data_IF_599082417868
#
_entry.id   IF_599082417868
#
_cell.length_a   1.000
_cell.length_b   1.000
_cell.length_c   1.000
_cell.angle_alpha   90.00
_cell.angle_beta   90.00
_cell.angle_gamma   90.00
#
_symmetry.space_group_name_H-M   'P 1'
#
loop_
_entity.id
_entity.type
_entity.pdbx_description
1 polymer ?
#
# COMPACT_ATOMS: atom_id res chain seq x y z
N UNK A 1 -7.20 -22.16 -8.47
CA UNK A 1 -6.39 -20.56 -7.81
C UNK A 1 -7.09 -20.10 -6.32
N UNK A 2 -8.13 -21.10 -6.28
CA UNK A 2 -8.75 -21.34 -4.75
C UNK A 2 -7.38 -21.68 -3.35
N UNK A 3 -6.51 -22.52 -3.63
CA UNK A 3 -5.61 -23.21 -2.59
C UNK A 3 -4.85 -22.20 -2.09
N UNK A 4 -4.04 -21.54 -2.73
CA UNK A 4 -2.79 -20.58 -2.45
C UNK A 4 -3.18 -19.64 -1.80
N UNK A 5 -4.51 -18.79 -1.90
CA UNK A 5 -5.36 -17.76 -0.80
C UNK A 5 -5.76 -18.37 0.49
N UNK A 6 -6.34 -19.90 0.26
CA UNK A 6 -6.76 -20.24 1.52
C UNK A 6 -5.43 -20.85 2.59
N UNK A 7 -4.47 -21.22 1.94
CA UNK A 7 -3.31 -21.31 2.62
C UNK A 7 -2.80 -20.14 3.20
N UNK A 8 -2.65 -19.44 2.77
CA UNK A 8 -2.06 -17.88 2.99
C UNK A 8 -2.68 -17.71 3.88
N UNK A 9 -4.44 -17.46 4.11
CA UNK A 9 -5.00 -17.37 5.10
C UNK A 9 -4.80 -18.36 6.50
N UNK A 10 -5.30 -19.35 6.21
CA UNK A 10 -4.33 -20.45 7.64
C UNK A 10 -3.53 -19.70 7.85
N UNK A 11 -2.11 -19.94 7.60
CA UNK A 11 -0.99 -19.57 7.77
C UNK A 11 -0.74 -17.79 8.82
N UNK A 12 -1.66 -17.17 7.83
CA UNK A 12 -1.67 -16.17 8.79
C UNK A 12 -2.43 -15.82 9.91
N UNK A 13 -3.71 -16.68 10.22
CA UNK A 13 -4.37 -17.17 11.42
C UNK A 13 -3.46 -17.52 12.56
N UNK A 14 -2.64 -19.21 12.22
CA UNK A 14 -1.96 -19.55 13.14
C UNK A 14 -0.45 -18.38 13.32
N UNK A 15 -0.10 -17.09 13.38
CA UNK A 15 0.84 -16.88 13.63
C UNK A 15 -0.09 -16.08 14.62
N UNK A 16 -0.78 -15.90 14.61
CA UNK A 16 -1.94 -15.13 16.05
C UNK A 16 -1.36 -13.28 16.06
N UNK A 17 -0.93 -13.42 14.68
CA UNK A 17 -1.13 -11.65 14.74
C UNK A 17 -2.49 -11.08 14.06
N UNK A 18 -3.21 -10.04 14.99
CA UNK A 18 -4.62 -9.69 15.08
C UNK A 18 -4.42 -8.74 13.90
N UNK A 19 -5.25 -9.15 13.31
CA UNK A 19 -5.28 -8.26 11.67
C UNK A 19 -4.47 -8.80 10.12
N UNK A 20 -3.66 -9.67 10.68
CA UNK A 20 -3.13 -10.28 9.39
C UNK A 20 -3.64 -11.21 8.25
N UNK A 21 -4.77 -11.73 8.85
CA UNK A 21 -5.42 -12.80 7.94
C UNK A 21 -6.41 -11.86 7.33
N UNK A 22 -7.18 -10.56 7.63
CA UNK A 22 -8.07 -9.84 6.77
C UNK A 22 -7.01 -9.30 5.85
N UNK A 23 -5.99 -8.50 6.29
CA UNK A 23 -4.82 -7.75 5.61
C UNK A 23 -4.26 -8.61 4.34
N UNK A 24 -3.86 -9.97 4.52
CA UNK A 24 -3.90 -11.08 3.82
C UNK A 24 -4.79 -10.95 2.41
N UNK A 25 -6.25 -11.11 2.88
CA UNK A 25 -7.17 -11.49 1.80
C UNK A 25 -7.20 -9.89 0.90
N UNK A 26 -7.16 -9.01 2.08
CA UNK A 26 -7.36 -7.65 0.89
C UNK A 26 -6.33 -7.08 0.46
N UNK A 27 -4.77 -7.57 0.78
CA UNK A 27 -3.84 -7.20 -0.53
C UNK A 27 -3.96 -8.15 -1.14
N UNK A 28 -3.82 -9.38 -1.34
CA UNK A 28 -4.11 -11.04 -2.71
C UNK A 28 -5.67 -10.40 -3.42
N UNK A 29 -6.66 -9.63 -3.11
CA UNK A 29 -7.61 -9.95 -3.26
C UNK A 29 -7.90 -9.25 -5.03
N UNK A 30 -7.05 -8.42 -5.61
CA UNK A 30 -6.99 -8.05 -7.06
C UNK A 30 -5.33 -8.66 -7.33
N UNK A 31 -4.47 -9.55 -6.60
CA UNK A 31 -3.54 -9.67 -7.06
C UNK A 31 -3.46 -10.68 -8.55
N UNK A 32 -2.26 -10.22 -9.70
CA UNK A 32 -2.52 -11.24 -10.58
C UNK A 32 -2.06 -12.39 -10.35
N UNK A 33 -3.06 -13.17 -10.96
CA UNK A 33 -2.10 -14.88 -11.48
C UNK A 33 -0.66 -14.72 -11.21
N UNK A 34 -0.11 -14.40 -12.45
CA UNK A 34 1.36 -14.43 -12.18
C UNK A 34 2.11 -14.12 -11.23
N UNK A 35 1.54 -13.00 -10.54
CA UNK A 35 2.19 -13.05 -8.87
C UNK A 35 2.25 -13.71 -8.15
N UNK A 36 0.64 -14.44 -8.29
CA UNK A 36 0.37 -15.08 -7.35
C UNK A 36 1.14 -16.60 -7.24
N UNK A 37 1.25 -17.19 -8.22
CA UNK A 37 2.59 -18.14 -9.11
C UNK A 37 3.86 -18.26 -8.76
N UNK A 38 4.30 -16.73 -8.56
CA UNK A 38 5.59 -16.30 -8.59
C UNK A 38 6.31 -16.54 -7.37
N UNK A 39 5.42 -16.56 -6.23
CA UNK A 39 5.39 -16.98 -4.82
C UNK A 39 5.18 -18.00 -3.74
N UNK A 40 5.92 -19.07 -3.05
CA UNK A 40 5.47 -19.77 -2.41
C UNK A 40 4.06 -19.49 -0.87
N UNK A 41 3.31 -20.10 -0.76
CA UNK A 41 2.59 -19.44 0.25
C UNK A 41 3.02 -18.96 1.76
N UNK A 42 4.29 -19.23 2.13
CA UNK A 42 5.02 -18.98 3.10
C UNK A 42 5.17 -17.68 2.63
N UNK A 43 6.32 -17.20 1.29
CA UNK A 43 6.54 -16.30 1.21
C UNK A 43 5.50 -14.97 0.83
N UNK A 44 4.38 -15.42 0.39
CA UNK A 44 3.04 -14.42 0.32
C UNK A 44 2.35 -14.25 1.74
N UNK A 45 3.26 -15.39 2.33
CA UNK A 45 2.57 -15.01 4.08
C UNK A 45 3.55 -13.70 4.91
N UNK A 46 4.86 -13.94 4.71
CA UNK A 46 5.88 -13.28 4.90
C UNK A 46 5.13 -11.87 4.27
N UNK A 47 5.05 -11.70 3.06
CA UNK A 47 5.17 -10.00 2.66
C UNK A 47 3.74 -9.72 3.27
N UNK A 48 2.58 -10.01 3.31
CA UNK A 48 1.75 -9.92 3.90
C UNK A 48 1.89 -9.18 5.39
N UNK A 49 2.89 -10.01 6.08
CA UNK A 49 3.23 -9.75 7.77
C UNK A 49 4.33 -8.76 7.69
N UNK A 50 5.00 -8.64 6.73
CA UNK A 50 5.69 -7.30 6.42
C UNK A 50 4.86 -6.04 6.15
N UNK A 51 4.06 -6.09 5.05
CA UNK A 51 3.13 -5.10 4.98
C UNK A 51 2.45 -5.19 6.08
N UNK A 52 2.06 -5.58 7.25
CA UNK A 52 0.90 -5.24 8.32
C UNK A 52 1.74 -4.49 8.91
N UNK A 53 3.69 -4.71 8.92
CA UNK A 53 3.92 -4.11 9.81
C UNK A 53 4.28 -3.09 9.74
N UNK A 54 4.50 -2.56 8.31
CA UNK A 54 4.88 -1.45 7.78
C UNK A 54 3.31 -0.50 7.80
N UNK A 55 2.05 -1.20 7.23
CA UNK A 55 1.33 -0.37 7.96
C UNK A 55 0.99 0.31 9.05
N UNK A 56 1.06 -0.59 10.40
CA UNK A 56 0.83 -0.35 11.88
C UNK A 56 2.16 1.11 12.29
N UNK A 57 3.26 0.65 11.53
CA UNK A 57 3.88 2.08 12.01
C UNK A 57 3.77 3.12 10.83
N UNK A 58 2.67 3.00 10.12
CA UNK A 58 3.22 4.45 9.41
C UNK A 58 2.19 5.67 10.36
N UNK A 59 2.97 6.64 10.33
CA UNK A 59 2.33 7.58 11.23
C UNK A 59 2.49 9.06 10.71
N UNK A 60 2.79 9.11 9.66
CA UNK A 60 2.74 10.50 8.49
C UNK A 60 1.49 10.14 7.06
N UNK A 61 1.50 11.50 6.84
CA UNK A 61 0.61 11.63 5.64
C UNK A 61 0.96 10.83 4.74
N UNK A 62 2.45 10.85 4.48
CA UNK A 62 2.81 9.72 3.25
C UNK A 62 4.22 9.08 4.38
N UNK A 63 4.05 7.70 3.71
CA UNK A 63 4.80 7.08 4.33
C UNK A 63 5.32 6.15 3.51
N UNK A 64 6.53 5.89 2.94
CA UNK A 64 7.46 5.59 2.22
C UNK A 64 8.72 4.26 2.52
N UNK A 65 8.97 3.19 2.04
CA UNK A 65 9.70 2.30 2.32
C UNK A 65 10.36 1.58 1.66
N UNK A 66 11.21 1.30 1.04
CA UNK A 66 12.32 0.69 0.08
C UNK A 66 13.30 0.03 0.47
N UNK A 67 13.21 -1.25 0.06
CA UNK A 67 14.39 -2.06 0.46
C UNK A 67 14.50 -3.51 -0.77
N UNK A 68 15.82 -3.64 -0.44
CA UNK A 68 15.71 -5.62 -0.82
C UNK A 68 15.93 -6.53 0.24
N UNK A 69 14.74 -7.09 0.23
CA UNK A 69 13.86 -7.99 0.95
C UNK A 69 15.23 -9.20 1.46
N UNK A 70 15.65 -9.20 2.82
CA UNK A 70 16.10 -10.18 3.28
C UNK A 70 15.89 -11.89 4.13
N UNK A 71 16.34 -12.33 4.09
CA UNK A 71 15.35 -13.94 5.45
C UNK A 71 15.67 -13.07 6.37
N UNK A 72 16.89 -12.50 6.80
CA UNK A 72 17.53 -12.30 8.07
C UNK A 72 17.09 -11.10 8.60
N UNK A 73 16.63 -10.16 7.60
CA UNK A 73 15.41 -8.73 8.04
C UNK A 73 13.97 -9.06 7.98
N UNK A 74 13.44 -9.46 7.30
CA UNK A 74 12.32 -9.93 6.66
C UNK A 74 11.42 -10.87 6.75
N UNK A 75 12.21 -11.82 6.94
CA UNK A 75 11.76 -13.47 6.86
C UNK A 75 11.19 -13.67 5.21
N UNK A 76 11.56 -13.38 4.33
CA UNK A 76 11.71 -13.70 3.50
C UNK A 76 12.82 -12.52 2.35
N UNK A 77 12.94 -13.52 1.23
CA UNK A 77 13.62 -12.52 0.24
C UNK A 77 13.12 -12.55 -1.23
N UNK A 78 13.76 -11.95 -2.23
CA UNK A 78 13.51 -12.35 -3.53
C UNK A 78 14.02 -11.42 -4.71
N UNK A 79 14.38 -11.44 -5.85
CA UNK A 79 15.66 -10.83 -6.78
C UNK A 79 14.78 -9.47 -7.18
N UNK A 80 14.19 -8.91 -6.25
CA UNK A 80 13.51 -7.22 -6.60
C UNK A 80 13.87 -6.51 -5.42
N UNK A 81 14.21 -5.13 -6.17
CA UNK A 81 13.43 -4.22 -4.51
C UNK A 81 12.11 -4.41 -4.57
N UNK A 82 11.95 -3.98 -3.51
CA UNK A 82 10.48 -3.64 -2.84
C UNK A 82 10.04 -1.94 -2.50
N UNK A 83 9.29 -1.58 -2.75
CA UNK A 83 8.62 -0.25 -2.77
C UNK A 83 6.94 -0.38 -1.91
N UNK A 84 7.02 -0.20 -0.62
CA UNK A 84 5.93 0.27 -0.28
C UNK A 84 5.90 1.44 0.34
N UNK A 85 4.31 2.15 -0.07
CA UNK A 85 3.46 3.19 0.49
C UNK A 85 2.26 3.42 1.16
N UNK A 86 2.49 4.03 2.10
CA UNK A 86 1.06 4.13 2.40
C UNK A 86 0.94 5.80 2.71
N UNK A 87 -0.33 6.04 1.97
CA UNK A 87 -0.93 7.61 2.15
C UNK A 87 -2.33 7.26 2.04
N UNK A 88 -2.83 8.41 2.51
CA UNK A 88 -4.35 8.90 2.82
C UNK A 88 -5.17 8.26 1.49
N UNK A 89 -6.37 7.68 1.11
CA UNK A 89 -6.95 7.25 -0.32
C UNK A 89 -6.77 8.43 -0.98
N UNK A 90 -6.47 8.77 -2.44
CA UNK A 90 -6.97 9.77 -3.16
C UNK A 90 -6.26 9.53 -4.49
N UNK A 91 -6.90 10.52 -5.46
CA UNK A 91 -6.55 9.97 -6.83
C UNK A 91 -4.86 10.26 -7.32
N UNK A 92 -4.48 9.51 -8.31
CA UNK A 92 -2.99 9.64 -8.70
C UNK A 92 -2.40 8.93 -8.71
N UNK A 93 -2.68 8.24 -7.31
CA UNK A 93 -1.48 7.41 -6.55
C UNK A 93 -0.49 6.78 -7.12
N UNK A 94 -1.37 5.57 -7.85
CA UNK A 94 -1.10 4.64 -8.58
C UNK A 94 -0.37 5.26 -9.69
N UNK A 95 -0.79 5.96 -10.59
CA UNK A 95 -0.14 6.49 -12.14
C UNK A 95 1.12 7.32 -11.99
N UNK A 96 0.72 8.41 -10.48
CA UNK A 96 1.80 9.33 -10.74
C UNK A 96 2.86 8.23 -9.78
N UNK A 97 2.55 7.01 -9.44
CA UNK A 97 3.96 5.81 -8.74
C UNK A 97 4.62 5.19 -9.92
N UNK A 98 4.12 4.62 -10.85
CA UNK A 98 4.37 4.08 -11.92
C UNK A 98 5.14 5.28 -12.84
N UNK A 99 4.81 6.03 -13.08
CA UNK A 99 5.59 7.27 -13.75
C UNK A 99 6.86 8.01 -13.40
N UNK A 100 6.73 8.15 -11.95
CA UNK A 100 8.29 8.29 -11.41
C UNK A 100 9.64 7.18 -11.64
N UNK A 101 8.68 5.80 -11.57
CA UNK A 101 9.64 4.41 -11.48
C UNK A 101 10.02 4.77 -12.94
N UNK A 102 9.34 4.91 -13.86
CA UNK A 102 9.55 5.08 -15.07
C UNK A 102 10.65 5.69 -15.55
N UNK A 103 10.36 7.17 -15.09
CA UNK A 103 11.74 8.18 -14.97
C UNK A 103 12.54 8.28 -14.71
N UNK A 104 12.84 7.09 -13.61
CA UNK A 104 14.22 7.12 -13.28
C UNK A 104 14.66 5.21 -13.57
N UNK A 105 14.26 5.19 -14.69
CA UNK A 105 14.43 3.88 -15.51
C UNK A 105 14.39 2.48 -14.87
N UNK A 106 13.44 2.52 -13.66
CA UNK A 106 13.24 1.22 -12.90
C UNK A 106 11.72 0.61 -13.07
N UNK A 107 11.96 -0.66 -13.96
CA UNK A 107 11.10 -1.13 -14.43
C UNK A 107 10.20 -1.99 -13.29
N UNK A 108 8.58 -1.64 -13.02
CA UNK A 108 7.45 -2.50 -12.62
C UNK A 108 7.73 -3.74 -12.96
N UNK A 109 7.74 -4.98 -12.32
CA UNK A 109 7.51 -6.43 -12.69
C UNK A 109 6.30 -6.48 -12.26
N UNK A 110 6.09 -6.30 -10.54
CA UNK A 110 4.38 -6.37 -10.22
C UNK A 110 4.12 -5.77 -9.23
N UNK A 111 3.10 -4.76 -9.18
CA UNK A 111 2.35 -4.28 -8.11
C UNK A 111 0.54 -4.55 -7.28
N UNK A 112 0.61 -4.28 -5.94
CA UNK A 112 -0.77 -4.18 -5.87
C UNK A 112 -0.89 -3.03 -5.16
N UNK A 113 -2.14 -3.01 -5.23
CA UNK A 113 -2.83 -0.78 -4.87
C UNK A 113 -4.20 -1.60 -4.09
N UNK A 114 -4.28 -2.37 -2.86
CA UNK A 114 -5.39 -2.31 -2.12
C UNK A 114 -5.93 -0.92 -1.27
N UNK A 115 -7.31 -0.79 -1.59
CA UNK A 115 -7.35 0.21 -0.66
C UNK A 115 -7.90 -0.39 0.79
N UNK A 116 -7.28 0.20 1.90
CA UNK A 116 -7.41 -0.24 2.75
C UNK A 116 -8.29 0.70 4.08
N UNK A 117 -9.31 0.28 4.54
CA UNK A 117 -9.86 0.91 5.34
C UNK A 117 -9.71 0.16 6.97
N UNK A 118 -9.34 1.53 7.63
CA UNK A 118 -8.19 1.30 8.58
C UNK A 118 -9.06 2.30 10.26
N UNK A 119 -9.43 1.41 10.85
CA UNK A 119 -10.86 1.94 12.28
C UNK A 119 -8.91 1.92 13.09
N UNK A 120 -8.88 3.37 13.93
CA UNK A 120 -7.95 3.30 15.44
C UNK A 120 -9.01 2.99 16.54
N UNK A 121 -8.50 2.37 17.28
CA UNK A 121 -8.98 2.31 18.32
C UNK A 121 -8.19 2.30 19.48
N UNK A 122 -7.85 3.44 20.37
CA UNK A 122 -6.44 3.28 21.41
C UNK A 122 -5.23 3.50 20.91
N UNK A 123 -4.70 4.06 21.40
CA UNK A 123 -2.98 4.83 21.04
C UNK A 123 -2.25 3.55 20.58
N UNK A 124 -2.83 2.32 21.08
CA UNK A 124 -1.91 0.73 20.11
C UNK A 124 -3.38 0.89 18.84
N UNK A 125 -3.12 1.34 17.92
CA UNK A 125 -4.22 1.40 16.82
C UNK A 125 -4.24 -0.58 16.42
N UNK A 126 -5.64 -0.76 17.15
CA UNK A 126 -6.04 -2.60 16.64
C UNK A 126 -6.42 -1.75 15.37
N UNK A 127 -5.50 -2.47 14.23
CA UNK A 127 -5.84 -1.82 12.89
C UNK A 127 -7.20 -2.81 12.42
N UNK A 128 -8.11 -3.02 12.52
CA UNK A 128 -9.06 -3.59 11.76
C UNK A 128 -9.29 -3.19 10.72
N UNK A 129 -8.59 -3.67 9.81
CA UNK A 129 -9.33 -4.10 7.88
C UNK A 129 -10.93 -4.32 8.38
N UNK A 130 -11.44 -2.61 8.16
CA UNK A 130 -12.88 -2.99 8.41
C UNK A 130 -13.61 -3.14 7.20
N UNK A 131 -14.74 -3.95 6.92
CA UNK A 131 -16.02 -3.14 5.83
C UNK A 131 -15.66 -1.84 6.20
N UNK A 132 -15.97 -1.05 5.63
CA UNK A 132 -15.97 0.54 5.43
C UNK A 132 -17.21 0.95 6.04
N UNK A 133 -16.69 1.48 7.17
CA UNK A 133 -17.39 2.43 8.74
C UNK A 133 -17.23 4.05 8.08
N UNK A 134 -18.08 4.51 9.28
CA UNK A 134 -18.15 6.26 9.59
C UNK A 134 -17.04 6.40 10.07
N UNK A 135 -16.02 5.50 10.66
CA UNK A 135 -15.14 5.74 12.05
C UNK A 135 -14.21 5.37 11.22
N UNK A 136 -13.33 4.49 10.11
CA UNK A 136 -13.22 4.71 9.19
C UNK A 136 -12.04 5.04 8.40
N UNK A 137 -10.91 5.13 8.24
CA UNK A 137 -9.87 6.26 7.14
C UNK A 137 -9.53 5.31 6.40
N UNK A 138 -9.79 5.29 5.01
CA UNK A 138 -9.25 5.45 3.90
C UNK A 138 -7.39 5.64 3.98
N UNK A 139 -6.96 4.28 3.33
CA UNK A 139 -5.85 4.39 2.95
C UNK A 139 -5.47 3.51 1.40
N UNK A 140 -5.00 4.10 0.50
CA UNK A 140 -3.81 3.42 -0.29
C UNK A 140 -2.56 2.62 0.10
N UNK A 141 -2.78 1.70 -0.06
CA UNK A 141 -1.14 0.65 0.31
C UNK A 141 -0.95 0.48 -1.12
N UNK A 142 0.20 0.69 -1.22
CA UNK A 142 0.80 0.30 -2.62
C UNK A 142 1.83 -0.38 -2.43
N UNK A 143 2.04 -1.36 -3.03
CA UNK A 143 3.08 -2.14 -2.86
C UNK A 143 3.59 -3.25 -4.31
N UNK A 144 4.90 -2.80 -4.68
CA UNK A 144 5.84 -2.63 -6.11
C UNK A 144 6.81 -3.57 -6.01
N UNK A 145 6.85 -4.20 -6.77
CA UNK A 145 8.44 -4.69 -6.82
C UNK A 145 8.58 -4.50 -8.42
N UNK A 146 9.95 -3.64 -7.78
CA UNK A 146 10.88 -3.02 -9.19
C UNK A 146 12.16 -3.83 -9.64
N UNK A 147 13.19 -3.44 -10.31
CA UNK A 147 14.56 -4.00 -10.72
C UNK A 147 15.41 -3.61 -9.13
N UNK A 148 16.15 -4.87 -9.15
CA UNK A 148 17.02 -4.52 -8.06
C UNK A 148 17.89 -3.86 -8.22
N UNK A 149 17.86 -2.70 -7.33
CA UNK A 149 18.45 -1.11 -7.14
C UNK A 149 19.65 -1.39 -6.11
N UNK A 150 20.66 -1.04 -5.92
CA UNK A 150 21.85 -0.77 -5.10
C UNK A 150 21.13 -0.34 -3.49
N UNK A 151 21.48 -0.76 -2.61
CA UNK A 151 21.24 0.03 -1.32
C UNK A 151 21.80 1.36 -0.98
N UNK A 152 22.64 1.74 -2.37
CA UNK A 152 23.02 2.96 -2.38
C UNK A 152 22.00 4.42 -2.31
N UNK A 153 21.35 3.66 -3.92
CA UNK A 153 20.27 4.24 -4.67
C UNK A 153 19.08 4.52 -4.33
N UNK A 154 18.83 3.86 -2.82
CA UNK A 154 17.75 4.00 -2.54
C UNK A 154 17.15 5.11 -2.19
N UNK A 155 18.08 6.19 -1.02
CA UNK A 155 17.83 7.39 -0.70
C UNK A 155 17.14 8.32 -1.49
N UNK A 156 17.96 8.24 -2.83
CA UNK A 156 17.63 9.47 -3.78
C UNK A 156 16.12 9.20 -4.37
N UNK A 157 15.76 7.36 -4.71
CA UNK A 157 14.75 7.21 -5.35
C UNK A 157 13.70 7.41 -4.33
N UNK A 158 13.76 7.12 -2.88
CA UNK A 158 13.07 7.64 -2.07
C UNK A 158 12.38 8.83 -2.05
N UNK A 159 13.26 9.68 -1.32
CA UNK A 159 13.31 11.53 -2.23
C UNK A 159 12.46 12.30 -3.36
N UNK A 160 12.42 11.37 -4.31
CA UNK A 160 11.74 11.58 -5.82
C UNK A 160 10.21 10.85 -5.37
N UNK A 161 10.05 9.67 -5.36
CA UNK A 161 8.95 9.02 -4.52
C UNK A 161 7.63 9.96 -3.79
N UNK A 162 8.63 10.94 -2.88
CA UNK A 162 8.19 11.59 -1.92
C UNK A 162 7.92 12.92 -2.47
N UNK A 163 8.48 13.62 -3.54
CA UNK A 163 8.13 14.77 -3.57
C UNK A 163 6.98 14.50 -4.72
N UNK A 164 7.01 13.58 -5.33
CA UNK A 164 5.81 13.16 -6.42
C UNK A 164 4.32 13.02 -5.65
N UNK A 165 4.85 12.51 -4.48
CA UNK A 165 3.24 12.27 -3.70
C UNK A 165 2.90 13.30 -3.07
N UNK A 166 3.85 14.10 -2.57
CA UNK A 166 3.62 15.81 -1.84
C UNK A 166 2.79 16.88 -3.13
N UNK A 167 3.19 16.33 -4.15
CA UNK A 167 2.46 17.24 -5.25
C UNK A 167 1.25 16.76 -5.80
N UNK A 168 0.78 15.14 -5.46
CA UNK A 168 -0.12 14.68 -6.04
C UNK A 168 -0.80 14.83 -4.56
N UNK A 169 -0.64 15.18 -3.23
CA UNK A 169 -1.37 15.28 -2.21
C UNK A 169 -2.00 16.42 -1.96
N UNK A 170 -0.90 17.48 -2.55
CA UNK A 170 -1.38 18.78 -3.08
C UNK A 170 -2.61 19.44 -3.80
N UNK A 171 -2.40 19.19 -4.64
CA UNK A 171 -3.41 18.61 -6.16
C UNK A 171 -4.72 18.41 -5.82
N UNK A 172 -4.69 17.25 -4.91
CA UNK A 172 -5.95 16.57 -4.95
C UNK A 172 -6.75 17.14 -3.47
N UNK A 173 -5.87 17.76 -2.56
CA UNK A 173 -6.77 18.36 -1.14
C UNK A 173 -7.82 19.59 -1.89
N UNK A 174 -7.19 20.15 -2.30
CA UNK A 174 -8.21 21.34 -3.26
C UNK A 174 -9.16 20.90 -4.02
N UNK A 175 -8.86 19.87 -4.58
CA UNK A 175 -9.92 19.31 -5.10
C UNK A 175 -11.45 19.07 -4.46
N UNK A 176 -11.59 18.34 -3.59
CA UNK A 176 -12.55 18.51 -2.45
C UNK A 176 -13.37 19.98 -2.31
N UNK A 177 -12.57 20.63 -1.94
CA UNK A 177 -13.29 21.94 -1.58
C UNK A 177 -13.32 22.98 -2.74
N UNK A 178 -12.82 22.91 -3.61
CA UNK A 178 -13.57 23.17 -4.75
C UNK A 178 -14.73 22.82 -5.47
N UNK A 179 -14.66 21.45 -5.41
CA UNK A 179 -15.60 20.68 -5.78
C UNK A 179 -17.01 21.00 -5.19
N UNK A 180 -16.76 21.09 -3.01
CA UNK A 180 -17.65 21.66 -2.26
C UNK A 180 -18.50 23.31 -2.62
N UNK A 181 -16.96 23.94 -3.12
CA UNK A 181 -17.71 25.82 -3.27
C UNK A 181 -18.41 25.32 -4.52
N UNK A 182 -18.37 24.76 -5.28
CA UNK A 182 -18.88 24.50 -6.59
C UNK A 182 -20.12 24.18 -6.37
N UNK A 183 -20.70 22.99 -5.69
CA UNK A 183 -21.88 22.29 -5.55
C UNK A 183 -22.89 23.22 -4.58
N UNK A 184 -21.80 24.30 -3.57
CA UNK A 184 -22.95 24.89 -2.67
C UNK A 184 -23.19 26.16 -3.72
N UNK A 185 -22.66 26.72 -4.53
CA UNK A 185 -22.67 27.57 -6.06
C UNK A 185 -24.18 27.03 -7.04
N UNK A 186 -24.06 25.84 -7.07
CA UNK A 186 -24.85 25.47 -7.82
C UNK A 186 -26.33 25.04 -6.90
N UNK A 187 -26.10 25.02 -5.77
CA UNK A 187 -27.45 24.90 -4.91
C UNK A 187 -27.99 26.25 -4.94
N UNK A 188 -27.41 26.99 -4.83
CA UNK A 188 -27.58 28.45 -4.91
C UNK A 188 -28.62 29.14 -6.26
N UNK A 189 -27.83 28.58 -6.94
CA UNK A 189 -28.82 28.86 -8.82
C UNK A 189 -30.26 28.10 -8.69
N UNK A 190 -30.30 27.00 -7.99
CA UNK A 190 -31.69 26.19 -8.43
C UNK A 190 -32.17 26.34 -7.02
N UNK A 191 -31.97 27.56 -6.50
CA UNK A 191 -33.03 27.98 -5.17
C UNK A 191 -33.56 29.28 -5.50
#
# INVERSE_FOLDING_TARGET
>A
MTTTLDKIKEISRNDGIVGLESFAEQLFAQANPEFLNGFDAETLAAIAKSGLKFLDNSQSKININIYNPSYEADGWSCDYTVLEVVVTDRPFVVDSLLAVLEQNQHKTHYYLHPILHVEYKDVKAIKYLAKKSKSSKAYAYELFFIDKISDSDIPELKQKIHEVLEEVVLATDDYHNLRQELNKKISYIEA
#
